data_IF_335849673132
#
_entry.id   IF_335849673132
#
_cell.length_a   1.000
_cell.length_b   1.000
_cell.length_c   1.000
_cell.angle_alpha   90.00
_cell.angle_beta   90.00
_cell.angle_gamma   90.00
#
_symmetry.space_group_name_H-M   'P 1'
#
loop_
_entity.id
_entity.type
_entity.pdbx_description
1 polymer ?
#
# COMPACT_ATOMS: atom_id res chain seq x y z
N UNK A 1 62.92 -8.45 30.00
CA UNK A 1 61.84 -7.79 30.67
C UNK A 1 61.73 -6.35 29.46
N UNK A 2 60.42 -6.90 28.38
CA UNK A 2 59.76 -5.94 27.70
C UNK A 2 58.25 -6.25 27.67
N UNK A 3 57.86 -4.91 28.17
CA UNK A 3 56.47 -5.03 28.66
C UNK A 3 55.78 -4.38 27.41
N UNK A 4 55.09 -4.22 26.67
CA UNK A 4 54.08 -3.33 26.23
C UNK A 4 52.79 -2.67 26.22
N UNK A 5 52.93 -1.55 25.90
CA UNK A 5 51.69 -0.72 26.19
C UNK A 5 50.44 -1.13 25.75
N UNK A 6 49.29 -1.03 26.80
CA UNK A 6 48.64 -1.00 26.38
C UNK A 6 47.88 0.05 26.09
N UNK A 7 47.24 0.42 24.37
CA UNK A 7 46.82 1.11 24.15
C UNK A 7 45.07 1.24 24.27
N UNK A 8 44.62 1.75 25.25
CA UNK A 8 43.10 1.87 25.45
C UNK A 8 43.00 3.52 24.87
N UNK A 9 42.85 3.07 23.63
CA UNK A 9 41.69 4.06 22.51
C UNK A 9 40.59 4.40 23.72
N UNK A 10 40.89 5.89 24.48
CA UNK A 10 39.86 6.67 24.96
C UNK A 10 38.89 7.63 23.72
N UNK A 11 37.38 6.83 24.20
CA UNK A 11 36.45 7.59 23.03
C UNK A 11 36.05 8.75 22.96
N UNK A 12 36.12 9.90 22.58
CA UNK A 12 35.95 11.45 22.96
C UNK A 12 34.71 10.99 23.11
N UNK A 13 34.41 11.93 24.32
CA UNK A 13 33.48 12.31 24.76
C UNK A 13 32.71 13.81 24.19
N UNK A 14 31.32 12.98 23.53
CA UNK A 14 30.14 13.61 22.53
C UNK A 14 29.89 14.78 23.45
N UNK A 15 29.47 16.02 23.54
CA UNK A 15 29.12 17.00 24.38
C UNK A 15 27.77 16.88 24.65
N UNK A 16 27.03 17.09 25.30
CA UNK A 16 25.68 16.84 25.47
C UNK A 16 24.84 18.03 24.93
N UNK A 17 24.04 17.97 24.18
CA UNK A 17 23.00 18.66 23.09
C UNK A 17 22.47 20.07 24.16
N UNK A 18 22.58 21.22 23.13
CA UNK A 18 22.41 22.27 24.29
C UNK A 18 20.59 22.23 24.45
N UNK A 19 20.41 22.32 25.67
CA UNK A 19 18.91 22.33 26.38
C UNK A 19 18.38 23.87 25.96
N UNK A 20 17.35 23.73 24.74
CA UNK A 20 16.91 25.02 24.09
C UNK A 20 16.32 25.45 25.58
N UNK A 21 16.26 26.76 26.28
CA UNK A 21 15.68 27.39 27.44
C UNK A 21 14.60 28.06 26.15
N UNK A 22 13.22 27.70 26.87
CA UNK A 22 12.39 28.63 25.97
C UNK A 22 11.86 29.83 26.92
N UNK A 23 12.99 30.68 26.33
CA UNK A 23 12.62 32.23 26.40
C UNK A 23 11.06 32.52 25.98
N UNK A 24 10.36 33.02 26.79
CA UNK A 24 9.43 33.77 26.87
C UNK A 24 9.42 35.02 26.16
N UNK A 25 9.98 35.00 24.83
CA UNK A 25 9.78 36.82 24.41
C UNK A 25 8.31 37.00 24.26
N UNK A 26 8.19 38.22 25.93
CA UNK A 26 6.97 38.89 25.76
C UNK A 26 6.84 39.79 24.82
N UNK A 27 6.49 39.86 23.91
CA UNK A 27 5.52 41.18 22.42
C UNK A 27 5.23 42.08 23.56
N UNK A 28 6.47 43.19 23.40
CA UNK A 28 5.46 44.55 24.13
C UNK A 28 4.54 45.24 22.84
N UNK A 29 3.28 45.12 23.27
CA UNK A 29 2.33 46.01 22.27
C UNK A 29 2.08 47.66 22.62
N UNK A 30 2.51 47.73 21.01
CA UNK A 30 2.69 49.35 20.70
C UNK A 30 1.83 49.41 19.50
N UNK A 31 0.79 50.28 19.25
CA UNK A 31 0.17 50.57 17.99
C UNK A 31 0.30 50.28 16.36
N UNK A 32 -1.01 49.61 16.74
CA UNK A 32 -1.72 49.96 15.36
C UNK A 32 -3.34 49.94 15.16
N UNK A 33 -3.08 51.20 15.21
CA UNK A 33 -5.30 51.73 15.09
C UNK A 33 -6.27 51.47 14.02
N UNK A 34 -7.28 50.92 13.84
CA UNK A 34 -8.59 50.78 13.01
C UNK A 34 -7.49 49.92 12.00
N UNK A 35 -9.20 48.85 11.72
CA UNK A 35 -9.51 48.08 10.83
C UNK A 35 -9.83 46.74 10.99
N UNK A 36 -11.02 46.50 10.86
CA UNK A 36 -11.52 44.72 11.51
C UNK A 36 -11.59 44.07 12.00
N UNK A 37 -12.25 43.62 13.13
CA UNK A 37 -12.30 42.34 14.02
C UNK A 37 -12.44 40.82 13.19
N UNK A 38 -11.23 40.42 12.36
CA UNK A 38 -11.81 38.82 12.68
C UNK A 38 -11.78 38.25 13.73
N UNK A 39 -12.84 37.75 13.78
CA UNK A 39 -13.02 36.75 14.52
C UNK A 39 -12.88 34.88 14.27
N UNK A 40 -11.93 34.72 14.93
CA UNK A 40 -11.66 32.71 15.16
C UNK A 40 -11.70 32.37 14.07
N UNK A 41 -10.27 31.74 14.01
CA UNK A 41 -9.60 30.93 12.97
C UNK A 41 -10.53 29.51 12.35
N UNK A 42 -11.10 29.80 11.65
CA UNK A 42 -11.84 29.06 11.20
C UNK A 42 -10.99 27.73 10.20
N UNK A 43 -11.42 26.43 10.18
CA UNK A 43 -10.59 25.48 9.80
C UNK A 43 -10.79 25.37 8.23
N UNK A 44 -9.52 25.47 7.44
CA UNK A 44 -9.79 25.35 5.84
C UNK A 44 -10.56 24.28 5.70
N UNK A 45 -11.98 24.62 4.50
CA UNK A 45 -13.14 23.98 4.46
C UNK A 45 -12.40 22.95 3.45
N UNK A 46 -12.28 21.73 3.00
CA UNK A 46 -12.14 20.91 1.91
C UNK A 46 -13.26 21.11 1.18
N UNK A 47 -13.16 20.55 -0.36
CA UNK A 47 -13.92 20.84 -1.20
C UNK A 47 -15.53 20.29 -1.08
N UNK A 48 -16.23 21.26 -1.12
CA UNK A 48 -18.00 20.70 -1.12
C UNK A 48 -18.08 20.18 -2.55
N UNK A 49 -18.51 19.03 -2.80
CA UNK A 49 -19.06 18.64 -3.89
C UNK A 49 -20.45 18.91 -3.95
N UNK A 50 -20.47 20.33 -4.68
CA UNK A 50 -21.77 20.74 -4.96
C UNK A 50 -21.52 21.93 -5.59
N UNK A 51 -20.78 22.71 -6.31
CA UNK A 51 -21.28 23.81 -7.27
C UNK A 51 -20.75 23.83 -9.08
N UNK A 52 -21.76 24.16 -9.58
CA UNK A 52 -21.60 24.04 -11.15
C UNK A 52 -20.06 24.49 -11.25
N UNK A 53 -19.55 23.70 -12.36
CA UNK A 53 -17.95 24.23 -12.81
C UNK A 53 -18.18 26.13 -13.38
N UNK A 54 -17.61 26.55 -13.17
CA UNK A 54 -17.72 27.76 -13.56
C UNK A 54 -16.67 27.31 -15.00
N UNK A 55 -17.08 28.26 -16.07
CA UNK A 55 -16.15 28.22 -16.95
C UNK A 55 -15.02 29.64 -16.76
N UNK A 56 -15.08 30.41 -15.89
CA UNK A 56 -13.53 31.80 -15.51
C UNK A 56 -12.71 31.23 -14.74
N UNK A 57 -11.72 30.25 -15.35
CA UNK A 57 -10.49 29.92 -14.66
C UNK A 57 -9.79 30.51 -14.37
N UNK A 58 -10.00 31.61 -13.44
CA UNK A 58 -9.38 33.44 -12.96
C UNK A 58 -8.17 31.92 -11.76
N UNK A 59 -6.81 32.01 -11.82
CA UNK A 59 -5.95 31.58 -11.14
C UNK A 59 -6.37 30.63 -9.88
N UNK A 60 -7.02 29.53 -9.69
CA UNK A 60 -6.59 28.43 -8.26
C UNK A 60 -5.19 29.24 -7.73
N UNK A 61 -4.68 29.61 -6.62
CA UNK A 61 -3.57 30.10 -6.23
C UNK A 61 -2.24 29.40 -6.79
N UNK A 62 -1.20 29.95 -7.08
CA UNK A 62 0.05 29.02 -7.17
C UNK A 62 0.13 27.48 -6.30
N UNK A 63 -0.32 28.66 -5.17
CA UNK A 63 0.01 27.26 -3.72
C UNK A 63 -1.12 25.90 -4.03
N UNK A 64 -1.87 26.39 -4.46
CA UNK A 64 -3.17 25.03 -4.91
C UNK A 64 -2.89 24.48 -5.85
N UNK A 65 -2.00 24.94 -7.08
CA UNK A 65 -1.42 25.20 -8.45
C UNK A 65 -0.39 23.63 -7.90
N UNK A 66 0.54 23.94 -7.33
CA UNK A 66 1.50 23.59 -6.71
C UNK A 66 1.29 22.31 -5.68
N UNK A 67 0.04 22.22 -4.61
CA UNK A 67 -0.59 21.23 -4.10
C UNK A 67 -0.92 20.00 -5.10
N UNK A 68 -1.47 20.32 -6.10
CA UNK A 68 -2.25 19.69 -7.35
C UNK A 68 -0.54 18.60 -7.96
N UNK A 69 0.53 19.55 -7.87
CA UNK A 69 1.67 19.28 -8.55
C UNK A 69 2.36 18.42 -7.84
N UNK A 70 2.20 18.49 -6.80
CA UNK A 70 3.22 17.61 -6.06
C UNK A 70 1.81 17.05 -4.83
N UNK A 71 1.74 16.00 -4.69
CA UNK A 71 0.85 15.00 -4.52
C UNK A 71 1.45 14.58 -3.77
N UNK A 72 1.83 15.06 -2.22
CA UNK A 72 2.71 14.96 -1.20
C UNK A 72 1.94 13.25 -0.60
N UNK A 73 2.38 12.48 -1.25
CA UNK A 73 2.17 10.71 -0.51
C UNK A 73 2.17 11.18 1.31
N UNK A 74 1.23 11.20 1.97
CA UNK A 74 1.22 11.48 3.03
C UNK A 74 1.11 10.26 3.81
N UNK A 75 1.65 9.02 3.66
CA UNK A 75 2.49 7.50 4.05
C UNK A 75 3.15 7.28 2.82
N UNK A 76 4.41 6.76 2.59
CA UNK A 76 4.99 6.24 2.44
C UNK A 76 4.65 4.47 2.08
N UNK A 77 3.65 3.89 0.85
CA UNK A 77 3.61 2.65 0.54
C UNK A 77 4.73 1.61 0.62
N UNK A 78 4.62 0.69 1.48
CA UNK A 78 5.95 -0.49 1.68
C UNK A 78 6.19 -0.90 0.35
N UNK A 79 7.10 -1.04 -0.48
CA UNK A 79 7.76 -1.46 -1.27
C UNK A 79 7.92 -2.86 -1.54
N UNK A 80 7.78 -3.75 -0.59
CA UNK A 80 7.52 -4.82 -0.69
C UNK A 80 6.13 -5.31 0.39
N UNK A 81 5.16 -5.84 -0.39
CA UNK A 81 4.11 -7.28 0.89
C UNK A 81 4.16 -7.84 0.92
N UNK A 82 4.16 -8.68 2.11
CA UNK A 82 3.90 -9.90 2.48
C UNK A 82 2.92 -10.47 2.83
N UNK A 83 1.50 -9.97 3.09
CA UNK A 83 0.34 -10.49 3.43
C UNK A 83 -0.25 -9.93 2.12
N UNK A 84 -1.21 -11.28 1.66
CA UNK A 84 -2.23 -11.11 0.94
C UNK A 84 -3.62 -11.31 1.37
N UNK A 85 -4.64 -10.74 0.27
CA UNK A 85 -6.11 -11.01 0.46
C UNK A 85 -6.27 -12.71 0.63
N UNK A 86 -6.68 -12.94 1.93
CA UNK A 86 -7.48 -14.56 1.94
C UNK A 86 -6.20 -15.20 2.98
N UNK A 87 -5.40 -14.49 3.36
CA UNK A 87 -3.95 -15.31 4.35
C UNK A 87 -4.69 -15.31 5.49
N UNK A 88 -4.43 -16.41 6.33
CA UNK A 88 -4.89 -16.63 7.88
C UNK A 88 -4.06 -15.59 8.32
N UNK A 89 -4.29 -15.08 9.59
CA UNK A 89 -3.40 -13.93 10.11
C UNK A 89 -3.89 -13.47 11.69
N UNK A 90 -2.87 -13.28 12.82
CA UNK A 90 -3.02 -13.34 13.78
C UNK A 90 -2.81 -11.47 14.12
N UNK A 91 -3.29 -11.15 15.21
CA UNK A 91 -2.87 -9.56 15.83
C UNK A 91 -2.06 -9.27 16.93
N UNK A 92 -0.77 -9.48 16.78
CA UNK A 92 0.52 -9.37 17.39
C UNK A 92 0.21 -8.33 18.80
N UNK A 93 -0.03 -6.85 18.02
CA UNK A 93 0.15 -5.65 18.75
C UNK A 93 -1.33 -4.79 18.28
N UNK A 94 -1.72 -4.18 19.64
CA UNK A 94 -2.81 -3.32 19.68
C UNK A 94 -4.01 -3.46 20.66
N UNK A 95 -5.16 -2.91 20.62
CA UNK A 95 -6.60 -3.61 21.53
C UNK A 95 -7.14 -4.65 21.33
N UNK A 96 -6.75 -5.53 20.18
CA UNK A 96 -7.18 -6.71 19.59
C UNK A 96 -6.44 -7.25 19.32
N UNK A 97 -5.09 -7.60 20.58
CA UNK A 97 -4.07 -8.91 20.11
C UNK A 97 -4.59 -10.08 20.67
N UNK A 98 -3.88 -10.48 19.63
CA UNK A 98 -4.46 -12.54 19.97
C UNK A 98 -5.73 -12.49 19.07
N UNK A 99 -6.60 -12.09 18.51
CA UNK A 99 -7.16 -12.44 17.88
C UNK A 99 -6.94 -12.65 16.47
N UNK A 100 -7.52 -14.45 15.69
CA UNK A 100 -7.44 -14.42 14.37
C UNK A 100 -8.39 -14.21 13.57
N UNK A 101 -7.92 -13.69 12.07
CA UNK A 101 -8.99 -13.64 11.16
C UNK A 101 -8.37 -13.90 10.08
N UNK A 102 -8.91 -14.28 8.90
CA UNK A 102 -9.08 -14.35 7.44
C UNK A 102 -8.74 -12.84 6.60
N UNK A 103 -8.11 -12.31 6.11
CA UNK A 103 -7.91 -10.82 5.81
C UNK A 103 -8.23 -10.83 4.37
N UNK A 104 -9.63 -9.81 4.84
CA UNK A 104 -10.74 -9.26 3.39
C UNK A 104 -9.96 -8.83 2.20
N UNK A 105 -9.18 -7.81 2.33
CA UNK A 105 -8.67 -6.77 2.01
C UNK A 105 -7.47 -6.24 2.85
N UNK A 106 -6.45 -5.31 1.08
CA UNK A 106 -5.69 -5.07 1.65
C UNK A 106 -5.44 -3.73 0.92
N UNK A 107 -5.36 -2.80 1.76
CA UNK A 107 -5.20 -0.88 1.34
C UNK A 107 -3.63 -0.67 1.29
N UNK A 108 -3.25 -1.35 0.31
CA UNK A 108 -2.21 -0.34 -0.13
C UNK A 108 -1.42 0.85 -0.44
N UNK A 109 -2.32 1.88 -0.28
CA UNK A 109 -2.38 2.95 -0.50
C UNK A 109 -2.12 3.54 0.93
N UNK A 110 -2.50 3.21 2.40
CA UNK A 110 -2.43 3.26 3.18
C UNK A 110 -1.40 2.50 4.46
N UNK A 111 -1.02 1.62 3.50
CA UNK A 111 -0.08 0.55 4.63
C UNK A 111 -1.00 -0.11 5.88
N UNK A 112 -2.37 -0.45 5.13
CA UNK A 112 -3.54 -1.29 6.55
C UNK A 112 -3.98 -2.69 5.54
N UNK A 113 -4.39 -3.02 6.40
CA UNK A 113 -5.51 -4.66 5.94
C UNK A 113 -6.80 -4.89 6.61
N UNK A 114 -7.24 -5.22 6.40
CA UNK A 114 -8.90 -5.74 7.02
C UNK A 114 -9.09 -6.85 7.19
N UNK A 115 -9.27 -7.18 9.01
CA UNK A 115 -9.42 -8.88 8.87
C UNK A 115 -10.80 -8.38 9.67
N UNK A 116 -11.00 -10.13 9.26
CA UNK A 116 -13.02 -10.43 9.44
C UNK A 116 -12.48 -10.75 10.81
N UNK A 117 -13.56 -9.91 11.56
CA UNK A 117 -13.55 -9.84 13.02
C UNK A 117 -13.34 -9.17 13.88
N UNK A 118 -11.83 -8.26 13.28
CA UNK A 118 -11.23 -7.23 14.23
C UNK A 118 -11.40 -5.57 13.68
N UNK A 119 -11.34 -5.38 15.12
CA UNK A 119 -11.35 -3.68 15.07
C UNK A 119 -12.95 -3.28 14.49
N UNK A 120 -13.85 -4.10 15.07
CA UNK A 120 -15.07 -3.68 15.10
C UNK A 120 -15.64 -2.72 15.24
N UNK A 121 -16.48 -1.68 14.65
CA UNK A 121 -16.78 -0.52 14.76
C UNK A 121 -18.47 -0.26 14.33
N UNK A 122 -19.45 0.04 15.20
CA UNK A 122 -20.29 0.26 14.90
C UNK A 122 -21.01 1.47 14.06
N UNK A 123 -21.63 1.21 12.97
CA UNK A 123 -21.64 2.88 12.04
C UNK A 123 -23.10 2.70 11.88
N UNK A 124 -23.53 3.39 12.01
CA UNK A 124 -25.59 3.65 12.10
C UNK A 124 -25.53 4.47 10.75
N UNK A 125 -26.23 4.24 9.47
CA UNK A 125 -26.61 3.94 8.49
C UNK A 125 -28.35 4.28 8.79
N UNK A 126 -28.63 5.79 8.63
CA UNK A 126 -30.04 6.29 8.44
C UNK A 126 -30.95 6.09 6.68
N UNK A 127 -31.89 5.19 6.72
CA UNK A 127 -32.17 4.47 5.59
C UNK A 127 -33.46 5.80 4.71
N UNK A 128 -33.61 6.07 3.68
CA UNK A 128 -34.75 6.40 2.89
C UNK A 128 -36.02 6.02 4.14
N UNK A 129 -37.04 6.79 4.56
CA UNK A 129 -37.86 6.59 5.43
C UNK A 129 -37.53 6.76 6.83
N UNK A 130 -36.24 7.42 7.29
CA UNK A 130 -36.12 7.35 8.65
C UNK A 130 -35.94 6.45 9.56
N UNK A 131 -35.67 5.50 9.07
CA UNK A 131 -35.41 4.06 9.84
C UNK A 131 -34.26 3.93 10.34
N UNK A 132 -33.15 4.03 11.41
CA UNK A 132 -31.84 3.85 11.77
C UNK A 132 -31.77 2.02 11.52
N UNK A 133 -30.88 1.82 10.81
CA UNK A 133 -29.86 0.55 10.84
C UNK A 133 -28.47 0.97 11.13
N UNK A 134 -28.03 0.25 12.96
CA UNK A 134 -26.94 0.11 12.91
C UNK A 134 -26.34 -1.62 13.13
N UNK A 135 -24.84 -1.31 11.98
CA UNK A 135 -24.48 -2.39 11.55
C UNK A 135 -22.68 -2.46 12.01
N UNK A 136 -22.19 -3.72 12.17
CA UNK A 136 -20.99 -3.72 12.47
C UNK A 136 -19.81 -3.57 11.37
N UNK A 137 -18.96 -3.05 11.17
CA UNK A 137 -17.99 -2.83 9.90
C UNK A 137 -16.91 -3.14 10.90
N UNK A 138 -15.92 -4.02 10.31
CA UNK A 138 -14.31 -4.30 10.23
C UNK A 138 -13.66 -2.70 10.06
N UNK A 139 -12.93 -2.47 11.12
CA UNK A 139 -11.85 -1.39 11.17
C UNK A 139 -10.44 -1.60 10.28
N UNK A 140 -9.88 -0.76 9.11
CA UNK A 140 -8.45 -1.30 8.97
C UNK A 140 -7.43 -1.37 9.93
N UNK A 141 -6.64 -2.14 10.10
CA UNK A 141 -5.43 -2.21 11.08
C UNK A 141 -3.75 -2.19 10.29
N UNK A 142 -3.26 -1.70 10.73
CA UNK A 142 -1.73 -1.58 10.23
C UNK A 142 -0.89 -2.76 9.88
N UNK A 143 -0.44 -3.07 8.95
CA UNK A 143 0.31 -3.97 8.49
C UNK A 143 1.08 -4.59 9.08
N UNK A 144 1.45 -3.76 10.32
CA UNK A 144 2.90 -3.91 10.81
C UNK A 144 2.29 -4.90 12.47
N UNK A 145 1.11 -4.77 12.66
CA UNK A 145 0.10 -5.20 13.83
C UNK A 145 -0.40 -6.42 13.27
N UNK A 146 -0.17 -7.24 12.66
CA UNK A 146 -0.36 -8.46 12.25
C UNK A 146 0.75 -9.63 11.17
N UNK A 147 0.68 -10.54 11.87
CA UNK A 147 1.43 -11.90 11.14
C UNK A 147 0.86 -12.39 10.81
N UNK A 148 1.47 -13.49 9.67
CA UNK A 148 0.14 -14.66 8.98
C UNK A 148 0.76 -15.42 9.71
N UNK A 149 -0.30 -16.42 9.83
CA UNK A 149 -0.68 -17.54 10.96
C UNK A 149 0.16 -18.77 9.88
N UNK A 150 0.80 -19.68 10.63
CA UNK A 150 1.91 -20.79 9.61
C UNK A 150 0.44 -21.67 9.54
N UNK A 151 -0.04 -22.25 8.44
CA UNK A 151 -0.92 -23.25 8.40
C UNK A 151 -0.66 -24.64 9.14
N UNK A 152 0.99 -25.15 9.10
CA UNK A 152 1.16 -26.01 9.97
C UNK A 152 1.84 -26.28 11.66
N UNK A 153 2.32 -25.15 12.25
CA UNK A 153 2.50 -24.98 13.12
C UNK A 153 1.62 -23.97 14.18
N UNK A 154 0.43 -23.69 13.48
CA UNK A 154 -0.57 -22.20 14.09
C UNK A 154 0.09 -21.82 14.85
N UNK A 155 1.39 -20.52 14.87
CA UNK A 155 2.06 -19.58 15.42
C UNK A 155 2.23 -18.76 14.23
N UNK A 156 1.70 -17.48 14.76
CA UNK A 156 2.65 -16.29 13.76
C UNK A 156 3.42 -16.35 13.64
N UNK A 157 3.80 -15.69 12.36
CA UNK A 157 5.29 -16.00 11.91
C UNK A 157 4.98 -14.59 11.14
N UNK A 158 6.83 -14.56 10.74
CA UNK A 158 7.20 -13.44 9.66
C UNK A 158 7.09 -14.24 7.70
N UNK A 159 7.24 -13.88 7.39
CA UNK A 159 6.96 -14.09 5.92
C UNK A 159 8.33 -13.69 5.41
N UNK A 160 9.05 -14.78 4.45
CA UNK A 160 9.83 -14.46 3.73
C UNK A 160 10.13 -14.95 2.53
N UNK A 161 11.00 -14.54 1.52
CA UNK A 161 10.54 -15.40 0.02
C UNK A 161 11.83 -16.26 0.12
N UNK A 162 11.57 -17.22 -0.40
CA UNK A 162 12.66 -18.44 -1.61
C UNK A 162 11.98 -18.63 -2.84
N UNK A 163 13.56 -19.18 -3.38
CA UNK A 163 13.28 -20.21 -4.95
C UNK A 163 13.39 -21.60 -4.61
N UNK A 164 12.43 -22.24 -5.13
CA UNK A 164 12.53 -23.50 -5.38
C UNK A 164 13.56 -24.16 -6.18
N UNK A 165 13.81 -25.59 -6.33
CA UNK A 165 15.05 -26.06 -7.25
C UNK A 165 14.24 -25.71 -8.76
N UNK A 166 12.70 -25.85 -8.92
CA UNK A 166 12.48 -25.58 -10.33
C UNK A 166 12.50 -23.60 -10.45
N UNK A 167 12.98 -23.12 -9.59
CA UNK A 167 13.00 -21.75 -10.05
C UNK A 167 12.17 -20.60 -9.52
N UNK A 168 10.53 -21.20 -9.12
CA UNK A 168 9.78 -21.02 -8.67
C UNK A 168 9.76 -19.84 -7.73
N UNK A 169 9.39 -19.05 -7.29
CA UNK A 169 8.95 -17.67 -6.06
C UNK A 169 8.23 -18.27 -4.96
N UNK A 170 8.63 -18.80 -3.94
CA UNK A 170 7.77 -18.75 -2.74
C UNK A 170 7.45 -18.20 -1.57
N UNK A 171 6.34 -17.83 -1.03
CA UNK A 171 6.68 -17.84 0.23
C UNK A 171 6.90 -18.33 1.49
N UNK A 172 7.92 -18.35 2.33
CA UNK A 172 8.04 -19.31 3.61
C UNK A 172 7.53 -18.36 5.22
N UNK A 173 7.79 -19.41 5.94
CA UNK A 173 7.97 -19.42 7.11
C UNK A 173 9.19 -18.97 7.59
N UNK A 174 9.46 -18.07 8.40
CA UNK A 174 10.80 -18.01 9.17
C UNK A 174 10.99 -18.58 10.17
N UNK A 175 10.01 -19.01 10.77
CA UNK A 175 10.16 -19.66 12.33
C UNK A 175 9.98 -21.49 12.13
N UNK A 176 9.11 -21.98 11.22
CA UNK A 176 9.28 -22.97 10.56
C UNK A 176 9.92 -23.67 9.18
N UNK A 177 10.31 -22.58 8.57
CA UNK A 177 10.83 -22.84 7.32
C UNK A 177 9.71 -23.30 5.77
N UNK A 178 8.52 -23.57 6.24
CA UNK A 178 7.62 -23.98 6.27
C UNK A 178 6.53 -23.24 4.77
N UNK A 179 6.54 -24.03 3.57
CA UNK A 179 6.17 -23.41 2.30
C UNK A 179 4.68 -22.43 3.24
N UNK A 180 4.43 -21.29 2.36
CA UNK A 180 2.88 -20.45 2.71
C UNK A 180 2.25 -20.37 1.35
N UNK A 181 1.28 -21.23 0.59
CA UNK A 181 0.99 -21.29 0.01
C UNK A 181 0.18 -19.35 -0.59
N UNK A 182 0.11 -19.60 -2.08
CA UNK A 182 -0.72 -18.20 -2.52
C UNK A 182 -2.34 -18.44 -2.22
N UNK A 183 -3.22 -17.78 -1.35
CA UNK A 183 -4.00 -18.39 -1.51
C UNK A 183 -4.82 -18.27 -2.77
N UNK A 184 -6.11 -18.64 -3.26
CA UNK A 184 -6.90 -19.08 -4.00
C UNK A 184 -7.97 -17.74 -4.82
N UNK A 185 -7.93 -17.11 -3.76
CA UNK A 185 -9.08 -15.89 -3.93
C UNK A 185 -7.75 -15.14 -5.09
N UNK A 186 -6.87 -14.66 -5.23
CA UNK A 186 -6.07 -14.15 -5.58
C UNK A 186 -5.97 -14.70 -7.04
N UNK A 187 -5.80 -15.78 -7.52
CA UNK A 187 -6.06 -16.64 -9.02
C UNK A 187 -7.29 -16.26 -9.58
N UNK A 188 -8.64 -16.36 -9.18
CA UNK A 188 -9.54 -15.91 -9.77
C UNK A 188 -9.48 -14.04 -10.18
N UNK A 189 -9.93 -13.54 -11.24
CA UNK A 189 -10.17 -12.03 -11.59
C UNK A 189 -11.38 -11.83 -10.66
N UNK A 190 -11.08 -10.42 -10.43
CA UNK A 190 -12.05 -9.68 -9.72
C UNK A 190 -13.32 -9.86 -10.23
N UNK A 191 -13.21 -9.41 -11.79
CA UNK A 191 -14.47 -9.65 -12.82
C UNK A 191 -14.15 -10.51 -13.48
N UNK A 192 -14.77 -12.40 -13.73
CA UNK A 192 -14.57 -13.14 -13.91
C UNK A 192 -15.30 -12.99 -16.38
N UNK A 193 -14.53 -12.99 -16.41
CA UNK A 193 -15.00 -13.12 -18.06
C UNK A 193 -16.32 -13.60 -18.21
N UNK A 194 -17.42 -13.42 -18.98
CA UNK A 194 -18.06 -14.52 -19.84
C UNK A 194 -17.37 -15.83 -20.46
N UNK A 195 -17.64 -16.58 -20.62
CA UNK A 195 -16.57 -17.73 -21.74
C UNK A 195 -16.79 -17.14 -23.11
N UNK A 196 -17.85 -16.77 -23.70
CA UNK A 196 -18.75 -16.09 -25.17
C UNK A 196 -19.50 -15.44 -24.91
N UNK A 197 -18.67 -13.85 -24.68
CA UNK A 197 -19.67 -12.94 -25.38
C UNK A 197 -19.81 -13.14 -26.96
N UNK A 198 -21.10 -12.01 -27.80
CA UNK A 198 -20.84 -12.28 -29.20
C UNK A 198 -20.12 -12.13 -30.01
N UNK A 199 -18.89 -11.14 -29.22
CA UNK A 199 -17.86 -10.46 -29.75
C UNK A 199 -16.36 -10.92 -29.60
N UNK A 200 -15.98 -11.85 -28.85
CA UNK A 200 -15.43 -12.81 -28.53
C UNK A 200 -14.94 -14.10 -29.08
N UNK A 201 -13.86 -14.20 -29.86
CA UNK A 201 -13.48 -14.97 -30.46
C UNK A 201 -13.30 -16.62 -30.23
N UNK A 202 -13.58 -17.38 -30.72
CA UNK A 202 -13.22 -18.66 -29.76
C UNK A 202 -12.11 -19.08 -30.07
N UNK A 203 -11.93 -19.58 -28.74
CA UNK A 203 -10.39 -20.39 -28.08
C UNK A 203 -9.76 -20.94 -29.86
N UNK A 204 -10.74 -22.11 -30.09
CA UNK A 204 -10.74 -23.16 -31.28
C UNK A 204 -10.02 -21.86 -32.65
N UNK A 205 -10.57 -21.20 -33.32
CA UNK A 205 -10.13 -20.08 -33.99
C UNK A 205 -8.74 -19.44 -33.32
N UNK A 206 -8.77 -18.94 -32.43
CA UNK A 206 -6.94 -18.52 -31.79
C UNK A 206 -6.07 -19.25 -32.39
N UNK A 207 -6.31 -21.10 -31.49
CA UNK A 207 -5.36 -22.00 -31.40
C UNK A 207 -5.13 -22.05 -33.12
N UNK A 208 -5.90 -22.29 -33.96
CA UNK A 208 -5.81 -22.58 -35.17
C UNK A 208 -4.33 -22.00 -35.68
N UNK A 209 -3.32 -22.78 -36.11
CA UNK A 209 -2.54 -22.10 -36.96
C UNK A 209 -2.74 -21.77 -38.15
N UNK A 210 -3.02 -20.79 -38.37
CA UNK A 210 -3.49 -20.04 -39.96
C UNK A 210 -2.07 -19.73 -40.48
N UNK A 211 -1.07 -20.07 -40.14
CA UNK A 211 0.17 -19.50 -40.94
C UNK A 211 1.15 -20.83 -41.23
N UNK A 212 1.34 -21.80 -42.02
CA UNK A 212 1.99 -22.72 -42.61
C UNK A 212 3.79 -21.73 -43.47
N UNK A 213 4.76 -21.86 -42.83
CA UNK A 213 6.07 -21.27 -43.04
C UNK A 213 6.45 -22.20 -44.19
N UNK A 214 6.35 -23.44 -44.59
CA UNK A 214 6.42 -24.26 -45.19
C UNK A 214 7.06 -23.64 -46.93
N UNK A 215 6.00 -22.39 -47.35
CA UNK A 215 6.21 -22.49 -48.20
C UNK A 215 7.61 -21.05 -48.61
N UNK A 216 8.01 -21.41 -47.75
CA UNK A 216 9.45 -20.01 -48.08
C UNK A 216 9.47 -18.74 -47.91
N UNK A 217 8.16 -18.15 -47.98
CA UNK A 217 7.94 -16.98 -48.36
C UNK A 217 8.93 -15.52 -47.50
N UNK A 218 9.40 -16.37 -46.04
CA UNK A 218 10.14 -15.46 -45.55
C UNK A 218 12.18 -15.54 -45.60
N UNK A 219 11.87 -16.80 -46.65
CA UNK A 219 13.59 -17.18 -47.44
C UNK A 219 13.54 -15.46 -48.10
N UNK A 220 12.86 -15.05 -48.53
CA UNK A 220 12.99 -14.29 -49.06
C UNK A 220 13.44 -12.92 -48.69
N UNK A 221 13.25 -12.99 -47.33
CA UNK A 221 13.59 -12.23 -46.35
C UNK A 221 14.40 -12.55 -45.51
N UNK A 222 15.62 -13.68 -45.34
CA UNK A 222 16.40 -14.43 -44.74
C UNK A 222 17.35 -12.99 -43.96
N UNK A 223 17.50 -12.04 -44.95
CA UNK A 223 18.41 -10.68 -44.51
C UNK A 223 17.82 -10.06 -43.53
N UNK A 224 16.47 -10.15 -43.17
CA UNK A 224 15.55 -9.78 -42.12
C UNK A 224 15.52 -10.33 -40.35
N UNK A 225 15.44 -11.92 -40.92
CA UNK A 225 15.85 -12.71 -39.48
C UNK A 225 17.06 -12.82 -39.28
N UNK A 226 18.53 -12.26 -39.79
CA UNK A 226 19.41 -12.58 -39.53
C UNK A 226 19.69 -11.23 -38.54
N UNK A 227 18.43 -10.13 -38.70
CA UNK A 227 18.98 -8.82 -38.21
C UNK A 227 18.04 -8.90 -36.75
N UNK A 228 16.93 -9.45 -36.91
CA UNK A 228 15.96 -9.52 -35.83
C UNK A 228 16.80 -10.79 -34.84
N UNK A 229 17.44 -12.13 -34.86
CA UNK A 229 17.90 -12.86 -34.28
C UNK A 229 19.46 -12.03 -33.96
N UNK A 230 19.84 -10.89 -34.45
CA UNK A 230 21.30 -10.25 -34.35
C UNK A 230 20.80 -9.19 -32.84
N UNK A 231 19.57 -8.74 -32.86
CA UNK A 231 18.64 -7.80 -31.60
C UNK A 231 18.67 -8.40 -30.20
N UNK A 232 18.92 -9.72 -30.26
CA UNK A 232 17.98 -10.00 -28.96
C UNK A 232 19.65 -10.90 -28.38
#
# INVERSE_FOLDING_TARGET
MLRLPHYAARRPRIPAAPTFSRQTRAASKKSLARGMRLRGGGAIPGPRFGGKLSVDMTHRSESMIDAIRTPTPVTNPLKRWRILRGDFVEVISGPEKGKRGRVIEVVRASNRVVVEGVGLVRKKMLQPGGFEKVFETESPIYVSRVAVVCPQTDQPTRVTFAFLEDGTKVRVSKKSGVIIPRPEILKQRRNPHPEDSPKDTAPTVVLHRSYNDEEGLYEQYAGFKALVDKAI
#
